data_IF_598329474259
#
_entry.id   IF_598329474259
#
_cell.length_a   1.000
_cell.length_b   1.000
_cell.length_c   1.000
_cell.angle_alpha   90.00
_cell.angle_beta   90.00
_cell.angle_gamma   90.00
#
_symmetry.space_group_name_H-M   'P 1'
#
loop_
_entity.id
_entity.type
_entity.pdbx_description
1 polymer ?
#
# COMPACT_ATOMS: atom_id res chain seq x y z
N UNK A 1 11.65 10.61 0.71
CA UNK A 1 10.24 10.32 0.17
C UNK A 1 10.59 8.56 -0.03
N UNK A 2 10.11 7.70 0.39
CA UNK A 2 10.06 6.72 -0.32
C UNK A 2 8.27 5.90 -0.71
N UNK A 3 8.70 5.20 -1.32
CA UNK A 3 7.20 4.22 -2.13
C UNK A 3 6.93 3.01 -1.78
N UNK A 4 5.71 3.44 -1.18
CA UNK A 4 5.34 1.40 -0.61
C UNK A 4 3.93 0.61 -1.96
N UNK A 5 3.53 0.14 -0.97
CA UNK A 5 2.01 -1.05 -1.90
C UNK A 5 1.86 -1.67 -0.09
N UNK A 6 0.75 -1.34 -0.28
CA UNK A 6 -0.08 -1.78 1.02
C UNK A 6 -1.53 -2.35 -0.20
N UNK A 7 -1.39 -3.61 0.84
CA UNK A 7 -2.40 -4.61 0.80
C UNK A 7 -3.72 -4.76 1.30
N UNK A 8 -5.16 -4.41 1.48
CA UNK A 8 -6.31 -4.31 1.70
C UNK A 8 -7.45 -5.95 1.07
N UNK A 9 -8.19 -6.51 1.90
CA UNK A 9 -9.41 -7.22 1.27
C UNK A 9 -10.46 -6.11 1.02
N UNK A 10 -10.90 -5.96 -0.10
CA UNK A 10 -12.55 -5.13 -0.19
C UNK A 10 -13.32 -5.08 0.56
N UNK A 11 -13.38 -6.90 1.24
CA UNK A 11 -14.49 -7.31 2.17
C UNK A 11 -14.47 -7.17 3.38
N UNK A 12 -12.73 -6.67 4.44
CA UNK A 12 -12.49 -6.51 5.08
C UNK A 12 -12.40 -5.09 5.65
N UNK A 13 -11.50 -4.23 4.60
CA UNK A 13 -11.46 -3.14 4.69
C UNK A 13 -10.78 -2.73 3.40
N UNK A 14 -12.29 -1.52 2.78
CA UNK A 14 -11.89 -1.07 1.27
C UNK A 14 -11.35 0.29 1.07
N UNK A 15 -11.30 0.69 0.43
CA UNK A 15 -11.12 2.02 -0.06
C UNK A 15 -11.86 2.78 0.38
N UNK A 16 -13.43 2.97 -0.05
CA UNK A 16 -14.59 3.98 0.94
C UNK A 16 -13.90 4.12 1.97
N UNK A 17 -14.07 2.81 3.25
CA UNK A 17 -13.90 2.77 4.42
C UNK A 17 -12.66 3.69 4.37
N UNK A 18 -11.26 3.30 3.99
CA UNK A 18 -10.21 4.25 4.03
C UNK A 18 -10.22 6.25 3.87
N UNK A 19 -10.92 6.19 2.70
CA UNK A 19 -11.44 7.77 2.77
C UNK A 19 -12.36 7.90 3.54
N UNK A 20 -13.69 7.56 4.04
CA UNK A 20 -14.51 7.91 5.26
C UNK A 20 -13.80 8.28 6.52
N UNK A 21 -12.72 7.23 6.98
CA UNK A 21 -11.93 7.19 8.30
C UNK A 21 -10.84 8.47 8.32
N UNK A 22 -10.53 8.95 6.78
CA UNK A 22 -9.41 9.67 6.45
C UNK A 22 -8.39 9.43 7.04
N UNK A 23 -8.07 8.95 8.35
CA UNK A 23 -6.32 8.24 8.97
C UNK A 23 -7.03 7.38 9.72
N UNK A 24 -6.12 6.05 9.49
CA UNK A 24 -6.43 4.79 9.42
C UNK A 24 -4.92 4.22 10.18
N UNK A 25 -4.98 3.46 11.15
CA UNK A 25 -3.86 2.76 11.50
C UNK A 25 -3.71 1.50 10.81
N UNK A 26 -2.56 1.18 10.04
CA UNK A 26 -2.45 -0.12 9.34
C UNK A 26 -2.30 -1.64 9.86
N UNK A 27 -3.10 -1.98 10.73
CA UNK A 27 -3.08 -2.64 11.59
C UNK A 27 -3.11 -4.12 11.28
N UNK A 28 -2.98 -5.10 12.12
CA UNK A 28 -3.26 -6.19 11.63
C UNK A 28 -1.55 -7.44 11.05
N UNK A 29 -0.82 -6.76 10.56
CA UNK A 29 0.18 -7.16 9.77
C UNK A 29 0.88 -8.11 10.60
N UNK A 30 1.52 -9.70 10.29
CA UNK A 30 1.98 -10.41 11.10
C UNK A 30 2.49 -11.27 9.99
N UNK A 31 3.09 -10.18 9.12
CA UNK A 31 4.30 -11.16 8.40
C UNK A 31 5.62 -9.94 8.57
N UNK A 32 6.80 -11.05 9.08
CA UNK A 32 8.19 -10.44 9.95
C UNK A 32 8.69 -9.45 8.72
N UNK A 33 8.63 -9.92 7.18
CA UNK A 33 9.05 -8.18 6.49
C UNK A 33 8.21 -7.57 6.27
N UNK A 34 7.07 -7.83 5.99
CA UNK A 34 5.84 -6.30 6.02
C UNK A 34 6.30 -5.77 7.37
N UNK A 35 6.08 -6.14 8.64
CA UNK A 35 6.46 -5.43 9.73
C UNK A 35 7.87 -4.75 9.63
N UNK A 36 8.61 -5.30 8.86
CA UNK A 36 10.20 -4.27 8.97
C UNK A 36 9.75 -3.28 7.60
N UNK A 37 9.10 -3.73 6.73
CA UNK A 37 8.82 -2.45 6.02
C UNK A 37 7.56 -1.43 6.42
N UNK A 38 6.67 -1.64 7.39
CA UNK A 38 5.99 -0.92 8.49
C UNK A 38 7.11 0.07 9.22
N UNK A 39 8.19 -0.57 9.97
CA UNK A 39 8.88 -0.27 10.79
C UNK A 39 9.82 1.12 10.14
N UNK A 40 9.82 0.73 8.58
CA UNK A 40 11.16 1.76 7.76
C UNK A 40 10.13 2.75 7.27
N UNK A 41 8.76 2.72 7.16
CA UNK A 41 8.42 4.23 6.37
C UNK A 41 8.22 5.25 7.64
N UNK A 42 8.48 6.28 6.81
CA UNK A 42 8.30 7.79 7.45
C UNK A 42 7.04 8.67 7.65
N UNK A 43 6.99 9.50 8.06
CA UNK A 43 5.96 10.47 7.82
C UNK A 43 6.31 11.56 6.75
N UNK A 44 4.96 11.24 5.37
CA UNK A 44 5.09 11.82 4.22
C UNK A 44 5.93 11.28 3.34
N UNK A 45 6.10 9.41 3.18
CA UNK A 45 6.28 8.27 2.41
C UNK A 45 4.99 8.04 1.86
N UNK A 46 4.84 7.83 0.65
CA UNK A 46 3.59 7.05 -0.29
C UNK A 46 3.32 5.92 -0.35
N UNK A 47 2.23 5.32 -0.44
CA UNK A 47 2.09 3.90 -0.33
C UNK A 47 0.60 3.95 -1.33
N UNK A 48 0.87 2.99 -2.40
CA UNK A 48 -0.43 2.32 -3.26
C UNK A 48 -1.53 2.07 -2.35
N UNK A 49 -2.84 1.85 -2.16
CA UNK A 49 -3.68 1.03 -1.50
C UNK A 49 -4.34 0.24 -2.44
N UNK A 50 -3.88 -1.29 -2.08
CA UNK A 50 -3.92 -2.21 -3.63
C UNK A 50 -5.32 -3.11 -2.59
N UNK A 51 -6.16 -3.38 -3.53
CA UNK A 51 -7.09 -4.71 -3.24
C UNK A 51 -6.87 -5.50 -3.58
N UNK A 52 -6.51 -6.75 -2.83
CA UNK A 52 -6.38 -8.04 -2.78
C UNK A 52 -7.40 -9.11 -3.09
N UNK A 53 -7.27 -10.50 -3.41
CA UNK A 53 -8.11 -11.30 -3.54
C UNK A 53 -9.20 -10.58 -4.51
N UNK A 54 -10.18 -9.76 -3.98
CA UNK A 54 -11.30 -9.27 -5.26
C UNK A 54 -10.83 -8.00 -6.03
N UNK A 55 -11.49 -8.07 -7.06
CA UNK A 55 -10.66 -6.98 -8.29
C UNK A 55 -9.41 -6.76 -8.35
N UNK A 56 -8.22 -7.25 -7.63
CA UNK A 56 -6.94 -7.15 -7.47
C UNK A 56 -5.84 -6.00 -8.66
N UNK A 57 -6.48 -4.59 -8.00
CA UNK A 57 -6.11 -3.95 -8.60
C UNK A 57 -5.52 -2.49 -7.13
N UNK A 58 -4.94 -1.78 -7.85
CA UNK A 58 -4.63 -0.29 -7.40
C UNK A 58 -5.51 0.30 -7.54
N UNK A 59 -6.16 0.89 -6.31
CA UNK A 59 -7.23 1.91 -6.01
C UNK A 59 -7.36 3.06 -6.24
N UNK A 60 -5.99 3.60 -4.85
CA UNK A 60 -5.71 4.77 -4.46
C UNK A 60 -4.44 5.33 -3.81
N UNK A 61 -4.09 6.21 -3.70
CA UNK A 61 -2.67 6.44 -3.13
C UNK A 61 -2.89 7.00 -1.25
N UNK A 62 -2.50 6.51 -0.51
CA UNK A 62 -2.30 7.10 1.02
C UNK A 62 -0.72 7.75 1.01
N UNK A 63 -0.85 8.46 2.08
CA UNK A 63 0.24 8.76 2.79
C UNK A 63 0.48 8.51 4.40
N UNK A 64 1.91 8.14 4.67
CA UNK A 64 2.08 8.08 6.10
C UNK A 64 2.08 9.47 6.83
N UNK A 65 1.21 9.21 7.75
CA UNK A 65 0.93 10.18 8.84
C UNK A 65 1.61 10.23 10.38
N UNK A 66 1.86 9.00 10.56
CA UNK A 66 2.32 8.38 11.60
C UNK A 66 3.50 7.10 11.33
N UNK A 67 4.79 7.42 11.85
CA UNK A 67 5.87 6.03 12.01
C UNK A 67 5.06 5.32 12.99
N UNK A 68 5.93 4.11 12.63
CA UNK A 68 5.88 3.03 13.47
C UNK A 68 5.09 2.85 15.10
N UNK A 69 4.62 2.30 15.27
CA UNK A 69 4.01 2.08 16.98
C UNK A 69 3.60 0.95 16.99
N UNK A 70 3.46 0.37 18.11
CA UNK A 70 2.65 -0.80 18.41
C UNK A 70 1.56 -0.91 18.46
N UNK A 71 1.35 -2.63 17.29
CA UNK A 71 0.33 -2.17 16.61
C UNK A 71 -1.15 -2.65 18.09
N UNK A 72 -2.29 -1.91 18.24
CA UNK A 72 -3.00 -2.28 19.42
C UNK A 72 -4.15 -3.34 19.25
N UNK A 73 -3.74 -4.12 17.83
CA UNK A 73 -4.73 -5.22 17.70
C UNK A 73 -3.69 -6.53 17.88
N UNK A 74 -2.24 -6.35 18.60
CA UNK A 74 -1.76 -7.30 18.72
C UNK A 74 -1.72 -7.79 19.75
N UNK A 75 -1.62 -9.11 20.30
CA UNK A 75 -2.10 -9.61 21.33
C UNK A 75 -0.68 -10.45 22.17
N UNK A 76 0.24 -10.25 21.45
CA UNK A 76 1.01 -11.08 21.87
C UNK A 76 2.55 -10.29 20.49
N UNK A 77 3.78 -10.04 20.90
CA UNK A 77 5.02 -9.84 20.16
C UNK A 77 5.12 -8.44 19.80
N UNK A 78 6.38 -7.87 19.02
CA UNK A 78 6.46 -6.69 19.06
C UNK A 78 6.25 -6.46 17.09
N UNK A 79 4.80 -6.23 17.16
CA UNK A 79 4.22 -6.07 15.75
C UNK A 79 4.27 -4.68 15.81
N UNK A 80 3.90 -3.85 14.83
CA UNK A 80 3.79 -2.67 14.71
C UNK A 80 2.88 -2.09 13.56
N UNK A 81 2.35 -0.91 13.72
CA UNK A 81 1.34 -0.26 12.26
C UNK A 81 2.02 0.71 12.63
N UNK A 82 1.12 1.80 11.29
CA UNK A 82 1.55 3.07 11.10
C UNK A 82 0.18 3.74 11.07
N UNK A 83 -0.32 4.82 10.77
CA UNK A 83 -1.08 5.69 10.61
C UNK A 83 -1.22 5.98 9.03
N UNK A 84 -2.06 5.94 8.05
CA UNK A 84 -2.43 6.25 6.38
C UNK A 84 -3.49 7.15 6.63
N UNK A 85 -3.02 7.81 5.54
CA UNK A 85 -4.26 8.97 5.22
C UNK A 85 -3.98 8.90 4.09
N UNK A 86 -5.76 9.19 3.01
CA UNK A 86 -6.08 8.81 1.86
C UNK A 86 -5.78 10.21 1.26
N UNK A 87 -5.00 10.26 0.59
CA UNK A 87 -4.44 11.26 -0.68
C UNK A 87 -5.40 11.60 -1.60
N UNK A 88 -5.93 10.57 -2.58
CA UNK A 88 -6.61 10.70 -3.64
C UNK A 88 -7.07 9.43 -3.97
N UNK A 89 -8.31 8.62 -4.76
CA UNK A 89 -8.43 7.66 -5.91
C UNK A 89 -7.27 7.92 -6.54
N UNK A 90 -6.70 6.46 -7.37
CA UNK A 90 -6.46 6.04 -8.31
C UNK A 90 -7.18 6.50 -9.68
N UNK A 91 -7.16 7.17 -10.30
CA UNK A 91 -8.21 7.78 -11.64
C UNK A 91 -8.19 6.46 -12.34
N UNK A 92 -7.18 5.83 -12.88
CA UNK A 92 -8.01 4.91 -13.31
C UNK A 92 -7.57 3.35 -12.50
N UNK A 93 -8.45 2.26 -11.94
CA UNK A 93 -7.39 0.98 -11.11
C UNK A 93 -6.50 0.94 -12.10
N UNK A 94 -5.40 0.27 -11.47
CA UNK A 94 -4.10 -0.13 -11.88
C UNK A 94 -3.88 -1.92 -11.25
N UNK A 95 -4.40 -2.79 -13.07
CA UNK A 95 -4.88 -4.30 -12.57
C UNK A 95 -3.67 -5.09 -12.01
N UNK A 96 -3.57 -5.92 -11.26
CA UNK A 96 -2.69 -6.94 -11.32
C UNK A 96 -2.18 -7.56 -12.56
N UNK A 97 -3.34 -7.89 -13.24
CA UNK A 97 -3.18 -8.53 -14.61
C UNK A 97 -2.35 -7.73 -15.48
N UNK A 98 -2.49 -6.23 -15.82
CA UNK A 98 -1.68 -5.28 -16.66
C UNK A 98 -0.70 -5.27 -16.10
N UNK A 99 -0.33 -5.54 -14.55
CA UNK A 99 1.10 -4.85 -14.16
C UNK A 99 2.34 -6.21 -14.26
N UNK A 100 1.02 -7.61 -14.61
CA UNK A 100 1.91 -8.53 -15.08
C UNK A 100 2.50 -8.43 -16.67
N UNK A 101 1.71 -7.74 -17.08
CA UNK A 101 1.96 -7.70 -18.70
C UNK A 101 3.21 -6.65 -19.14
N UNK A 102 3.56 -5.71 -17.90
CA UNK A 102 4.61 -5.07 -18.14
C UNK A 102 5.84 -5.60 -17.83
N UNK A 103 7.14 -5.28 -18.81
CA UNK A 103 8.24 -6.23 -18.51
C UNK A 103 8.52 -5.15 -17.51
N UNK A 104 8.85 -3.67 -17.26
CA UNK A 104 9.11 -3.07 -16.17
C UNK A 104 9.12 -3.02 -15.22
N UNK A 105 7.82 -3.91 -14.66
CA UNK A 105 7.23 -4.33 -13.50
C UNK A 105 7.61 -5.60 -13.29
N UNK A 106 8.18 -6.92 -13.66
CA UNK A 106 8.93 -7.78 -13.33
C UNK A 106 9.26 -7.75 -12.15
N UNK A 107 10.43 -7.26 -11.74
CA UNK A 107 10.69 -6.82 -10.81
C UNK A 107 9.67 -6.54 -9.20
N UNK A 108 8.65 -5.73 -9.56
CA UNK A 108 7.92 -5.45 -8.72
C UNK A 108 7.66 -6.66 -7.88
N UNK A 109 8.10 -5.79 -6.01
CA UNK A 109 7.35 -7.04 -5.00
C UNK A 109 6.52 -7.15 -5.27
N UNK A 110 5.36 -6.90 -5.23
CA UNK A 110 3.47 -7.31 -5.70
C UNK A 110 3.81 -9.08 -6.69
N UNK A 111 4.20 -8.76 -7.51
CA UNK A 111 4.78 -9.65 -8.48
C UNK A 111 5.28 -10.74 -8.30
N UNK A 112 6.91 -10.70 -7.49
CA UNK A 112 7.71 -11.34 -6.88
C UNK A 112 7.52 -12.20 -5.68
N UNK A 113 6.59 -11.42 -5.03
CA UNK A 113 6.46 -11.94 -3.26
C UNK A 113 4.87 -11.41 -3.21
N UNK A 114 3.54 -12.84 -3.80
CA UNK A 114 1.87 -12.48 -3.63
C UNK A 114 2.05 -12.44 -2.05
N UNK A 115 2.70 -13.28 -1.46
CA UNK A 115 2.23 -13.09 0.08
C UNK A 115 2.52 -12.21 1.22
N UNK A 116 3.47 -10.91 0.49
CA UNK A 116 3.69 -9.97 0.92
C UNK A 116 2.67 -8.86 0.97
N UNK A 117 2.06 -8.58 1.89
CA UNK A 117 0.89 -7.18 2.06
C UNK A 117 1.46 -6.24 2.26
N UNK A 118 2.55 -6.19 3.02
CA UNK A 118 3.44 -4.53 2.77
C UNK A 118 4.66 -4.64 1.89
N UNK A 119 4.81 -4.21 0.80
CA UNK A 119 5.80 -3.99 -0.29
C UNK A 119 6.76 -2.76 -0.20
N UNK A 120 7.66 -2.84 -0.73
CA UNK A 120 8.63 -1.45 -0.92
C UNK A 120 8.43 -1.57 -2.89
N UNK A 121 8.20 -0.36 -3.25
CA UNK A 121 8.34 0.28 -4.42
C UNK A 121 9.19 1.09 -5.01
N UNK A 122 10.00 0.75 -5.78
CA UNK A 122 11.27 1.57 -6.31
C UNK A 122 10.63 2.82 -6.84
N UNK A 123 11.23 3.97 -6.51
CA UNK A 123 10.98 5.46 -7.28
C UNK A 123 10.52 5.03 -9.34
N UNK A 124 10.91 4.56 -9.68
CA UNK A 124 11.25 3.74 -11.19
C UNK A 124 9.41 3.17 -11.52
N UNK A 125 9.74 1.87 -10.43
CA UNK A 125 7.98 1.40 -10.61
C UNK A 125 7.03 2.15 -9.87
N UNK A 126 7.16 3.07 -9.61
CA UNK A 126 5.91 4.42 -8.65
C UNK A 126 5.50 4.71 -9.58
N UNK A 127 6.60 5.29 -10.82
CA UNK A 127 6.31 6.56 -11.86
C UNK A 127 5.55 5.68 -13.05
N UNK A 128 5.61 4.43 -13.63
CA UNK A 128 5.57 3.65 -14.22
C UNK A 128 3.80 3.01 -13.86
N UNK A 129 3.66 2.79 -12.42
CA UNK A 129 2.24 2.02 -11.87
C UNK A 129 1.34 4.04 -12.27
N UNK A 130 2.24 4.90 -11.90
CA UNK A 130 1.39 6.50 -11.58
C UNK A 130 0.91 6.40 -13.10
N UNK A 131 1.94 6.42 -14.33
CA UNK A 131 1.53 6.84 -15.95
C UNK A 131 0.15 5.83 -16.00
N UNK A 132 0.62 4.45 -15.76
CA UNK A 132 -0.28 3.30 -15.93
C UNK A 132 -2.21 3.87 -15.43
N UNK A 133 -1.96 4.18 -14.20
CA UNK A 133 -3.60 4.73 -13.61
C UNK A 133 -3.89 5.91 -13.74
N UNK A 134 -2.65 6.77 -14.46
CA UNK A 134 -3.15 8.09 -14.58
C UNK A 134 -3.40 8.91 -13.18
N UNK A 135 -2.36 8.56 -12.41
CA UNK A 135 -2.02 9.58 -11.26
C UNK A 135 -1.15 10.64 -11.75
N UNK A 136 -1.72 11.56 -10.60
CA UNK A 136 -0.59 12.62 -10.96
C UNK A 136 -0.65 13.18 -8.98
N UNK A 137 0.67 13.30 -8.52
CA UNK A 137 0.81 14.23 -6.82
C UNK A 137 0.00 15.28 -6.96
N UNK A 138 -0.75 14.89 -6.06
CA UNK A 138 -1.67 16.36 -6.13
C UNK A 138 -0.11 18.08 -5.07
N UNK A 139 -0.78 18.95 -6.16
CA UNK A 139 0.20 20.05 -5.76
C UNK A 139 0.44 20.58 -4.04
#
# INVERSE_FOLDING_TARGET
MAFWLVKSEPDAFSWDEQVANDVEPWTGVRNHQAKKNLAAMKVGDRAFFYHSNVQRAIVGVVEIVREAYPDPTAESGAWVCVDVKAIGPMPRPVTLAEIKQSPELEELALVRQSRLSVCPVSEAHWQVLCQMGGWQEPA
#
